data_IF_245345492273
#
_entry.id   IF_245345492273
#
_cell.length_a   1.000
_cell.length_b   1.000
_cell.length_c   1.000
_cell.angle_alpha   90.00
_cell.angle_beta   90.00
_cell.angle_gamma   90.00
#
_symmetry.space_group_name_H-M   'P 1'
#
loop_
_entity.id
_entity.type
_entity.pdbx_description
1 polymer ?
#
# COMPACT_ATOMS: atom_id res chain seq x y z
N UNK A 1 34.62 -8.49 7.61
CA UNK A 1 34.25 -9.42 8.97
C UNK A 1 32.50 -9.80 8.24
N UNK A 2 32.04 -10.62 7.04
CA UNK A 2 31.11 -10.88 6.46
C UNK A 2 30.81 -12.38 6.26
N UNK A 3 32.05 -13.18 6.00
CA UNK A 3 31.96 -13.99 5.93
C UNK A 3 31.37 -15.39 6.68
N UNK A 4 31.38 -15.47 7.65
CA UNK A 4 31.35 -16.87 8.63
C UNK A 4 29.95 -17.10 9.02
N UNK A 5 28.56 -16.59 8.40
CA UNK A 5 27.31 -17.08 8.47
C UNK A 5 26.98 -18.53 8.27
N UNK A 6 27.75 -18.86 7.06
CA UNK A 6 27.00 -20.19 6.01
C UNK A 6 27.74 -21.21 6.29
N UNK A 7 28.31 -21.37 7.39
CA UNK A 7 28.86 -22.99 7.81
C UNK A 7 27.92 -23.52 8.90
N UNK A 8 27.31 -23.28 9.31
CA UNK A 8 26.18 -24.33 10.45
C UNK A 8 24.87 -24.52 10.21
N UNK A 9 24.39 -24.45 8.42
CA UNK A 9 23.23 -24.91 8.45
C UNK A 9 23.29 -26.30 7.66
N UNK A 10 22.75 -27.06 8.59
CA UNK A 10 22.91 -28.70 8.51
C UNK A 10 22.07 -29.32 7.33
N UNK A 11 22.32 -29.62 6.47
CA UNK A 11 21.85 -30.09 5.07
C UNK A 11 20.26 -30.70 5.87
N UNK A 12 19.53 -30.47 5.13
CA UNK A 12 18.21 -30.96 5.33
C UNK A 12 17.94 -32.13 4.95
N UNK A 13 17.15 -33.38 6.23
CA UNK A 13 17.14 -34.52 5.97
C UNK A 13 16.79 -34.92 4.87
N UNK A 14 17.39 -36.24 4.31
CA UNK A 14 17.83 -36.79 3.24
C UNK A 14 15.67 -37.17 2.57
N UNK A 15 15.09 -37.26 3.90
CA UNK A 15 13.40 -37.23 3.34
C UNK A 15 12.14 -36.40 2.77
N UNK A 16 13.17 -34.86 2.60
CA UNK A 16 12.47 -33.45 2.80
C UNK A 16 12.15 -33.59 1.40
N UNK A 17 10.83 -33.45 0.96
CA UNK A 17 10.28 -32.90 -0.39
C UNK A 17 10.98 -31.27 -0.58
N UNK A 18 11.24 -31.44 -1.63
CA UNK A 18 12.10 -29.81 -1.96
C UNK A 18 10.85 -28.77 -2.09
N UNK A 19 11.19 -27.82 -1.96
CA UNK A 19 10.33 -26.70 -1.82
C UNK A 19 10.38 -25.74 -2.99
N UNK A 20 9.08 -25.49 -3.86
CA UNK A 20 8.81 -24.35 -5.23
C UNK A 20 8.43 -22.96 -4.18
N UNK A 21 9.38 -22.17 -4.10
CA UNK A 21 9.76 -20.85 -3.55
C UNK A 21 9.04 -19.82 -4.69
N UNK A 22 8.25 -18.99 -4.16
CA UNK A 22 7.50 -17.85 -4.89
C UNK A 22 7.59 -16.15 -4.36
N UNK A 23 7.93 -15.46 -4.56
CA UNK A 23 7.97 -14.06 -4.14
C UNK A 23 6.74 -13.83 -4.44
N UNK A 24 5.52 -12.84 -3.60
CA UNK A 24 4.64 -12.02 -3.94
C UNK A 24 4.41 -10.99 -3.03
N UNK A 25 4.65 -9.88 -3.93
CA UNK A 25 4.46 -8.49 -3.74
C UNK A 25 4.11 -7.45 -4.84
N UNK A 26 3.44 -6.42 -4.26
CA UNK A 26 2.72 -5.51 -5.88
C UNK A 26 3.15 -5.27 -6.72
N UNK A 27 4.82 -4.48 -6.68
CA UNK A 27 5.27 -4.23 -7.87
C UNK A 27 5.61 -5.68 -8.67
N UNK A 28 5.52 -6.75 -8.67
CA UNK A 28 5.76 -8.41 -9.55
C UNK A 28 4.82 -8.15 -10.95
N UNK A 29 5.56 -8.34 -11.73
CA UNK A 29 4.22 -8.15 -12.93
C UNK A 29 3.26 -9.04 -12.86
N UNK A 30 2.34 -8.98 -13.58
CA UNK A 30 0.70 -9.90 -13.53
C UNK A 30 1.29 -11.35 -13.83
N UNK A 31 2.25 -11.84 -14.96
CA UNK A 31 2.54 -13.22 -15.40
C UNK A 31 2.96 -13.83 -14.10
N UNK A 32 4.05 -13.23 -12.99
CA UNK A 32 5.05 -13.45 -12.35
C UNK A 32 3.87 -13.61 -11.16
N UNK A 33 3.13 -12.99 -10.98
CA UNK A 33 1.59 -12.90 -9.70
C UNK A 33 0.89 -14.19 -9.75
N UNK A 34 0.61 -14.51 -11.27
CA UNK A 34 -0.35 -15.93 -11.74
C UNK A 34 0.45 -17.07 -11.45
N UNK A 35 1.75 -16.94 -11.14
CA UNK A 35 2.51 -18.53 -10.91
C UNK A 35 2.21 -18.75 -9.91
N UNK A 36 1.26 -17.91 -8.53
CA UNK A 36 0.84 -18.25 -7.18
C UNK A 36 -0.01 -19.30 -7.21
N UNK A 37 -1.06 -18.99 -8.40
CA UNK A 37 -2.15 -19.77 -8.36
C UNK A 37 -2.03 -21.50 -9.19
N UNK A 38 -0.89 -21.75 -9.92
CA UNK A 38 -0.65 -22.93 -10.16
C UNK A 38 -0.19 -23.55 -9.61
N UNK A 39 -0.20 -25.27 -9.61
CA UNK A 39 0.18 -26.14 -8.96
C UNK A 39 1.96 -26.48 -8.87
N UNK A 40 2.42 -25.98 -7.98
CA UNK A 40 3.49 -26.55 -7.74
C UNK A 40 4.12 -27.62 -8.37
N UNK A 41 5.32 -27.67 -8.96
CA UNK A 41 6.15 -29.29 -9.19
C UNK A 41 5.32 -30.58 -8.80
N UNK A 42 5.35 -31.99 -9.48
CA UNK A 42 5.17 -32.91 -8.85
C UNK A 42 6.57 -33.22 -8.04
N UNK A 43 5.93 -33.67 -6.48
CA UNK A 43 6.90 -34.11 -5.23
C UNK A 43 7.70 -33.03 -4.65
N UNK A 44 6.93 -31.54 -4.91
CA UNK A 44 7.44 -30.49 -4.57
C UNK A 44 6.57 -29.60 -3.86
N UNK A 45 6.56 -29.20 -2.59
CA UNK A 45 6.04 -28.41 -1.72
C UNK A 45 5.67 -26.58 -2.17
N UNK A 46 4.67 -26.17 -2.22
CA UNK A 46 5.02 -24.84 -2.63
C UNK A 46 5.11 -23.66 -1.12
N UNK A 47 5.96 -22.68 -1.23
CA UNK A 47 6.15 -21.74 -0.61
C UNK A 47 6.33 -20.76 -1.21
N UNK A 48 5.21 -19.79 -0.56
CA UNK A 48 4.81 -18.05 -0.98
C UNK A 48 5.43 -17.58 0.16
N UNK A 49 6.40 -16.39 -0.35
CA UNK A 49 6.78 -15.54 0.03
C UNK A 49 6.38 -14.00 0.06
N UNK A 50 5.42 -13.66 0.96
CA UNK A 50 4.75 -12.06 0.77
C UNK A 50 4.62 -11.54 2.03
N UNK A 51 4.72 -10.32 1.04
CA UNK A 51 3.66 -8.85 1.57
C UNK A 51 2.48 -9.08 2.21
N UNK A 52 2.09 -7.77 3.29
CA UNK A 52 0.79 -7.93 3.20
C UNK A 52 -0.72 -7.88 1.85
N UNK A 53 0.13 -7.93 0.80
CA UNK A 53 -0.69 -8.41 -0.43
C UNK A 53 -1.26 -9.69 0.07
N UNK A 54 -0.68 -10.44 0.63
CA UNK A 54 -1.76 -11.95 1.15
C UNK A 54 -2.49 -11.74 2.23
N UNK A 55 -2.53 -10.42 3.09
CA UNK A 55 -3.43 -10.25 3.83
C UNK A 55 -4.90 -10.34 3.33
N UNK A 56 -5.13 -9.66 2.39
CA UNK A 56 -6.52 -8.56 2.16
C UNK A 56 -7.10 -9.99 0.99
N UNK A 57 -6.70 -9.41 -0.78
CA UNK A 57 -7.40 -10.20 -1.59
C UNK A 57 -6.95 -11.19 -2.61
N UNK A 58 -5.67 -11.81 -2.14
CA UNK A 58 -5.42 -12.84 -2.90
C UNK A 58 -5.63 -14.20 -2.40
N UNK A 59 -6.70 -15.34 -2.77
CA UNK A 59 -6.63 -16.31 -2.48
C UNK A 59 -5.66 -17.51 -3.09
N UNK A 60 -5.07 -17.80 -2.43
CA UNK A 60 -3.93 -18.94 -2.63
C UNK A 60 -4.20 -19.72 -1.81
N UNK A 61 -5.08 -21.22 -2.64
CA UNK A 61 -5.35 -22.13 -2.27
C UNK A 61 -4.29 -22.91 -1.80
N UNK A 62 -4.41 -24.01 -0.95
CA UNK A 62 -3.44 -25.57 -0.43
C UNK A 62 -2.99 -24.80 0.69
N UNK A 63 -2.41 -23.72 1.22
CA UNK A 63 -2.56 -22.71 2.32
C UNK A 63 -2.10 -23.71 3.38
N UNK A 64 -1.64 -24.68 4.26
CA UNK A 64 -1.90 -24.93 5.70
C UNK A 64 -1.12 -24.75 6.90
N UNK A 65 -0.15 -23.84 6.14
CA UNK A 65 0.94 -23.21 7.40
C UNK A 65 0.94 -21.80 7.20
N UNK A 66 1.09 -20.76 7.86
CA UNK A 66 1.12 -19.47 7.85
C UNK A 66 2.48 -19.10 8.45
N UNK A 67 3.36 -18.58 8.40
CA UNK A 67 4.81 -18.14 9.20
C UNK A 67 4.14 -16.28 9.32
N UNK A 68 4.10 -15.88 10.53
CA UNK A 68 4.14 -14.31 10.32
C UNK A 68 4.96 -13.71 10.81
N UNK A 69 5.81 -12.65 11.00
CA UNK A 69 7.48 -12.14 11.66
C UNK A 69 6.21 -10.89 12.27
N UNK A 70 5.02 -10.72 12.46
CA UNK A 70 4.98 -9.28 13.12
C UNK A 70 4.56 -8.01 12.63
N UNK A 71 5.31 -7.47 11.49
CA UNK A 71 5.62 -6.68 10.79
C UNK A 71 4.65 -6.33 9.79
N UNK A 72 4.68 -4.92 8.94
CA UNK A 72 4.26 -4.29 7.61
C UNK A 72 5.42 -3.68 7.18
N UNK A 73 5.56 -3.12 5.98
CA UNK A 73 5.67 -2.09 5.73
C UNK A 73 4.77 -1.46 5.41
N UNK A 74 4.42 -0.57 5.31
CA UNK A 74 3.77 0.49 5.40
C UNK A 74 3.52 1.64 4.95
N UNK A 75 2.83 3.09 4.56
CA UNK A 75 3.42 4.13 4.12
C UNK A 75 2.57 5.08 5.13
N UNK A 76 3.27 5.55 5.54
CA UNK A 76 3.15 6.45 6.56
C UNK A 76 3.40 7.87 6.48
N UNK A 77 2.09 9.02 6.48
CA UNK A 77 2.01 10.35 6.25
C UNK A 77 2.37 11.33 7.44
N UNK A 78 3.46 12.28 7.25
CA UNK A 78 3.80 13.25 8.33
C UNK A 78 2.74 14.24 8.01
N UNK A 79 1.58 15.26 8.70
CA UNK A 79 0.97 15.96 8.67
C UNK A 79 1.69 17.19 8.43
N UNK A 80 2.82 17.58 9.50
CA UNK A 80 3.73 18.59 9.99
C UNK A 80 4.64 18.67 8.69
N UNK A 81 5.40 17.55 8.23
CA UNK A 81 6.63 17.76 7.01
C UNK A 81 5.98 17.77 6.05
N UNK A 82 4.53 17.31 5.58
CA UNK A 82 3.66 16.79 4.34
C UNK A 82 3.98 15.57 3.35
N UNK A 83 5.36 15.07 4.23
CA UNK A 83 6.05 14.17 3.65
C UNK A 83 5.18 12.30 3.48
N UNK A 84 5.13 11.66 2.78
CA UNK A 84 5.43 10.13 3.17
C UNK A 84 6.63 9.39 3.10
N UNK A 85 6.41 8.57 3.76
CA UNK A 85 7.88 7.56 3.84
C UNK A 85 7.13 6.32 4.44
N UNK A 86 8.13 5.24 3.74
CA UNK A 86 7.83 4.01 3.80
C UNK A 86 8.48 3.51 4.90
N UNK A 87 7.87 3.18 5.66
CA UNK A 87 8.19 2.42 7.83
C UNK A 87 8.00 0.87 7.54
N UNK A 88 8.94 -0.01 8.11
CA UNK A 88 8.43 -1.10 8.68
C UNK A 88 8.11 -0.97 9.91
N UNK A 89 6.75 -1.30 10.42
CA UNK A 89 6.16 -1.38 11.64
C UNK A 89 5.40 -2.42 12.16
N UNK A 90 5.54 -2.37 13.36
CA UNK A 90 4.38 -4.15 13.83
C UNK A 90 2.93 -4.00 13.45
N UNK A 91 2.24 -4.70 12.94
CA UNK A 91 1.15 -4.89 12.68
C UNK A 91 0.20 -4.61 14.28
N UNK A 92 -1.08 -4.73 13.90
CA UNK A 92 -2.55 -5.29 14.55
C UNK A 92 -2.83 -6.41 15.16
N UNK A 93 -3.27 -6.44 15.88
CA UNK A 93 -3.47 -7.78 16.61
C UNK A 93 -5.09 -8.30 15.44
N UNK A 94 -5.52 -7.43 14.74
CA UNK A 94 -6.44 -7.45 13.62
C UNK A 94 -5.73 -8.27 12.41
N UNK A 95 -4.58 -7.62 12.07
CA UNK A 95 -4.14 -7.75 11.09
C UNK A 95 -3.34 -9.53 11.48
N UNK A 96 -2.91 -9.35 12.29
CA UNK A 96 -2.62 -10.87 12.71
C UNK A 96 -3.23 -11.94 12.67
N UNK A 97 -4.30 -11.58 12.77
CA UNK A 97 -5.65 -13.01 13.12
C UNK A 97 -5.86 -13.40 11.53
N UNK A 98 -6.44 -11.88 10.57
CA UNK A 98 -6.06 -12.15 9.41
C UNK A 98 -5.31 -12.55 8.29
N UNK A 99 -4.16 -12.81 8.71
CA UNK A 99 -2.99 -13.51 8.38
C UNK A 99 -2.89 -14.69 8.69
N UNK A 100 -3.46 -15.27 9.82
CA UNK A 100 -3.37 -16.51 10.55
C UNK A 100 -4.99 -17.50 10.01
N UNK A 101 -5.54 -16.90 9.68
CA UNK A 101 -6.70 -17.40 8.89
C UNK A 101 -6.57 -17.71 7.37
N UNK A 102 -5.19 -17.25 6.88
CA UNK A 102 -5.01 -18.11 5.68
C UNK A 102 -5.00 -19.32 5.72
N UNK A 103 -4.53 -19.61 6.90
CA UNK A 103 -3.83 -21.16 6.88
C UNK A 103 -5.28 -21.99 7.01
N UNK A 104 -6.54 -21.51 7.43
CA UNK A 104 -7.87 -22.72 8.09
C UNK A 104 -8.87 -22.12 6.99
N UNK A 105 -8.82 -21.56 5.23
CA UNK A 105 -9.20 -21.86 4.35
C UNK A 105 -9.70 -23.08 3.82
N UNK A 106 -8.98 -23.79 3.56
CA UNK A 106 -9.57 -24.96 3.01
C UNK A 106 -9.42 -26.32 4.01
N UNK A 107 -9.11 -26.63 4.67
CA UNK A 107 -8.26 -27.86 5.64
C UNK A 107 -7.80 -27.17 6.98
N UNK A 108 -8.22 -27.51 8.44
CA UNK A 108 -7.28 -27.18 9.23
C UNK A 108 -5.63 -26.93 9.16
N UNK A 109 -5.31 -25.77 9.16
CA UNK A 109 -4.03 -25.47 9.67
C UNK A 109 -3.27 -24.54 10.74
N UNK A 110 -2.34 -24.29 10.55
CA UNK A 110 -1.24 -24.04 11.29
C UNK A 110 -0.79 -22.63 11.61
N UNK A 111 -0.90 -21.62 12.21
CA UNK A 111 -0.27 -20.39 12.28
C UNK A 111 1.16 -19.93 13.04
N UNK A 112 2.03 -20.00 12.77
CA UNK A 112 2.95 -19.66 13.33
C UNK A 112 3.43 -17.92 13.61
N UNK A 113 3.32 -18.06 14.64
CA UNK A 113 4.26 -16.68 15.33
C UNK A 113 5.66 -16.16 15.47
N UNK A 114 6.20 -15.39 15.22
CA UNK A 114 7.40 -14.94 15.24
C UNK A 114 8.06 -14.60 16.60
N UNK A 115 7.15 -14.34 17.20
CA UNK A 115 6.57 -12.93 18.74
C UNK A 115 5.91 -13.95 19.46
N UNK A 116 6.26 -13.70 20.70
CA UNK A 116 5.95 -14.15 21.96
C UNK A 116 4.00 -13.49 22.31
N UNK A 117 3.12 -14.57 23.12
CA UNK A 117 1.79 -13.93 22.95
C UNK A 117 1.87 -12.69 24.05
N UNK A 118 3.24 -12.36 24.67
CA UNK A 118 3.45 -11.17 25.97
C UNK A 118 3.68 -9.85 24.86
N UNK A 119 4.30 -10.22 23.83
CA UNK A 119 4.68 -9.08 22.81
C UNK A 119 3.48 -8.66 21.85
N UNK A 120 2.78 -10.03 21.48
CA UNK A 120 1.55 -9.61 21.06
C UNK A 120 0.12 -8.69 21.87
N UNK A 121 0.04 -9.00 23.19
CA UNK A 121 -0.91 -8.40 24.22
C UNK A 121 -0.56 -6.81 23.65
N UNK A 122 1.20 -6.24 23.80
CA UNK A 122 0.91 -4.91 23.25
C UNK A 122 0.88 -4.44 22.00
N UNK A 123 0.18 -5.30 20.94
CA UNK A 123 -0.21 -4.96 19.29
C UNK A 123 -1.38 -3.98 19.49
N UNK A 124 -1.94 -2.82 18.84
CA UNK A 124 -2.56 -2.33 18.50
C UNK A 124 -4.07 -3.46 18.17
N UNK A 125 -5.58 -2.89 18.42
CA UNK A 125 -6.04 -3.95 18.37
C UNK A 125 -6.64 -3.94 16.37
N UNK A 126 -6.51 -2.57 16.59
CA UNK A 126 -7.00 -2.37 14.46
C UNK A 126 -5.97 -1.51 14.13
N UNK A 127 -5.32 -1.76 12.73
CA UNK A 127 -4.86 -0.59 12.01
C UNK A 127 -5.18 0.75 11.55
N UNK A 128 -4.64 2.26 11.75
CA UNK A 128 -4.63 2.93 11.83
C UNK A 128 -5.39 3.48 10.18
N UNK A 129 -6.69 4.30 10.19
CA UNK A 129 -7.42 4.31 9.24
C UNK A 129 -6.86 4.85 8.41
N UNK A 130 -6.87 4.17 7.07
CA UNK A 130 -6.14 4.82 5.68
C UNK A 130 -6.42 6.18 5.42
N UNK A 131 -7.75 6.18 5.62
CA UNK A 131 -7.80 8.56 5.75
C UNK A 131 -6.51 9.19 6.52
N UNK A 132 -6.35 8.88 7.60
CA UNK A 132 -5.37 8.69 8.34
C UNK A 132 -4.07 9.85 7.72
N UNK A 133 -3.54 8.58 7.11
CA UNK A 133 -2.22 7.95 6.71
C UNK A 133 -1.76 8.33 5.58
N UNK A 134 -2.96 9.35 4.47
CA UNK A 134 -2.74 9.91 2.78
C UNK A 134 -2.22 11.29 3.00
N UNK A 135 -1.86 12.26 2.36
CA UNK A 135 -1.85 13.06 1.92
C UNK A 135 -3.53 13.61 2.02
N UNK A 136 -4.07 14.63 2.37
CA UNK A 136 -5.84 14.65 1.78
C UNK A 136 -5.98 15.33 0.61
N UNK A 137 -4.73 16.13 -0.37
CA UNK A 137 -5.12 16.45 -1.78
C UNK A 137 -6.06 15.46 -2.51
N UNK A 138 -6.15 14.39 -2.30
CA UNK A 138 -6.43 13.44 -3.38
C UNK A 138 -7.85 13.04 -3.05
N UNK A 139 -7.91 13.11 -1.85
CA UNK A 139 -9.45 13.05 -1.33
C UNK A 139 -10.17 14.42 -1.66
N UNK A 140 -9.37 15.85 -1.44
CA UNK A 140 -10.31 16.71 -1.30
C UNK A 140 -10.28 17.12 -3.00
N UNK A 141 -9.46 16.59 -3.98
CA UNK A 141 -9.91 16.85 -5.49
C UNK A 141 -11.12 15.84 -5.68
N UNK A 142 -11.23 14.65 -5.17
CA UNK A 142 -11.84 13.62 -5.42
C UNK A 142 -13.18 14.26 -5.14
N UNK A 143 -13.59 14.78 -3.59
CA UNK A 143 -14.96 15.05 -3.41
C UNK A 143 -15.21 16.01 -4.17
N UNK A 144 -14.60 17.18 -4.42
CA UNK A 144 -14.79 18.42 -5.21
C UNK A 144 -15.14 18.11 -6.61
N UNK A 145 -14.89 16.79 -7.11
CA UNK A 145 -15.34 16.05 -8.54
C UNK A 145 -16.51 16.50 -8.45
N UNK A 146 -17.12 15.06 -7.39
CA UNK A 146 -18.34 14.80 -7.08
C UNK A 146 -19.13 16.13 -6.41
N UNK A 147 -18.94 17.81 -6.75
CA UNK A 147 -19.89 18.71 -6.60
C UNK A 147 -19.37 18.95 -4.79
N UNK A 148 -19.01 18.54 -4.42
CA UNK A 148 -18.89 18.83 -2.58
C UNK A 148 -18.26 20.11 -2.61
N UNK A 149 -18.69 20.96 -2.18
CA UNK A 149 -17.77 22.51 -1.99
C UNK A 149 -16.90 22.20 -1.18
N UNK A 150 -17.68 21.91 0.35
CA UNK A 150 -17.15 22.21 1.64
C UNK A 150 -17.07 21.00 2.31
N UNK A 151 -15.78 20.72 1.99
CA UNK A 151 -15.27 19.41 2.27
C UNK A 151 -15.22 19.26 3.72
N UNK A 152 -14.69 19.85 4.64
CA UNK A 152 -14.50 20.06 6.19
C UNK A 152 -15.73 19.57 6.46
N UNK A 153 -17.29 19.93 6.30
CA UNK A 153 -18.32 19.21 6.58
C UNK A 153 -18.61 18.08 6.47
N UNK A 154 -17.76 17.63 5.59
CA UNK A 154 -18.56 16.04 4.95
C UNK A 154 -18.08 15.21 6.34
N UNK A 155 -19.50 14.37 6.16
CA UNK A 155 -19.72 13.23 7.08
C UNK A 155 -18.72 12.38 7.24
N UNK A 156 -17.42 12.01 7.35
CA UNK A 156 -16.27 10.87 7.64
C UNK A 156 -16.54 10.15 8.58
N UNK A 157 -16.49 8.95 8.31
CA UNK A 157 -16.71 7.79 9.54
C UNK A 157 -15.37 7.98 10.42
N UNK A 158 -14.50 8.42 9.65
CA UNK A 158 -13.56 8.41 11.08
C UNK A 158 -12.35 10.04 9.99
N UNK A 159 -12.70 11.09 10.17
CA UNK A 159 -12.30 12.49 9.66
C UNK A 159 -10.99 12.63 10.00
N UNK A 160 -10.07 13.27 8.87
CA UNK A 160 -9.00 13.83 8.41
C UNK A 160 -9.30 15.17 9.55
N UNK A 161 -7.93 15.61 9.60
CA UNK A 161 -7.65 16.72 10.81
C UNK A 161 -8.16 18.14 9.80
N UNK A 162 -9.32 19.24 10.32
CA UNK A 162 -9.34 20.12 10.05
C UNK A 162 -8.37 20.95 9.28
N UNK A 163 -7.63 21.39 10.06
CA UNK A 163 -6.36 21.96 9.53
C UNK A 163 -5.92 21.20 8.05
N UNK A 164 -5.59 20.11 8.03
CA UNK A 164 -5.16 19.52 6.55
C UNK A 164 -6.00 19.69 6.05
N UNK A 165 -7.30 19.14 6.24
CA UNK A 165 -8.54 19.39 5.00
C UNK A 165 -8.22 20.78 4.25
N UNK A 166 -8.30 22.18 5.08
CA UNK A 166 -8.10 23.74 4.77
C UNK A 166 -6.63 23.58 3.68
N UNK A 167 -5.45 23.19 4.36
CA UNK A 167 -4.51 23.11 3.97
C UNK A 167 -4.37 22.61 2.33
N UNK A 168 -4.67 21.37 2.51
CA UNK A 168 -5.05 20.60 1.14
C UNK A 168 -5.75 21.53 -0.07
N UNK A 169 -6.78 22.46 0.45
CA UNK A 169 -7.72 23.09 -0.45
C UNK A 169 -6.89 24.40 -0.84
N UNK A 170 -6.22 25.31 0.18
CA UNK A 170 -5.55 26.21 -0.10
C UNK A 170 -4.70 25.83 -1.58
N UNK A 171 -4.15 24.62 -0.98
CA UNK A 171 -2.84 23.90 -2.20
C UNK A 171 -3.38 24.11 -3.66
N UNK A 172 -4.04 23.29 -3.71
CA UNK A 172 -5.11 22.96 -4.62
C UNK A 172 -5.20 23.82 -5.56
N UNK A 173 -6.01 24.91 -4.87
CA UNK A 173 -6.56 26.09 -5.48
C UNK A 173 -4.94 27.05 -6.22
N UNK A 174 -4.08 27.19 -5.59
CA UNK A 174 -2.77 27.69 -5.79
C UNK A 174 -2.16 26.72 -7.32
N UNK A 175 -2.39 25.28 -7.13
CA UNK A 175 -2.13 24.59 -8.10
C UNK A 175 -2.82 24.62 -9.39
N UNK A 176 -3.93 25.45 -9.75
CA UNK A 176 -4.61 25.67 -10.50
C UNK A 176 -5.45 24.36 -11.21
N UNK A 177 -5.42 23.26 -10.12
CA UNK A 177 -6.30 22.28 -10.38
C UNK A 177 -7.72 22.16 -10.07
N UNK A 178 -8.18 23.30 -9.55
CA UNK A 178 -9.60 23.85 -9.21
C UNK A 178 -9.88 25.14 -10.13
N UNK A 179 -10.31 25.26 -11.58
CA UNK A 179 -10.40 26.41 -12.11
C UNK A 179 -12.35 26.90 -11.17
N UNK A 180 -12.14 27.46 -10.39
CA UNK A 180 -13.62 28.51 -9.75
C UNK A 180 -13.80 28.90 -11.75
N UNK A 181 -15.00 28.62 -12.01
CA UNK A 181 -15.87 28.95 -12.80
C UNK A 181 -17.17 29.57 -11.69
N UNK A 182 -17.02 30.65 -11.60
CA UNK A 182 -17.76 31.23 -11.20
C UNK A 182 -19.09 32.05 -12.11
N UNK A 183 -20.27 30.64 -11.95
CA UNK A 183 -21.24 31.02 -13.29
C UNK A 183 -22.51 31.62 -11.95
N UNK A 184 -22.11 33.18 -11.92
CA UNK A 184 -23.35 33.83 -11.50
C UNK A 184 -24.64 33.94 -11.81
N UNK A 185 -25.35 32.66 -11.54
CA UNK A 185 -27.21 32.74 -11.95
C UNK A 185 -27.76 33.78 -10.69
N UNK A 186 -28.10 34.55 -11.44
CA UNK A 186 -28.86 35.49 -10.72
C UNK A 186 -30.48 35.15 -10.96
N UNK A 187 -30.77 34.06 -9.75
CA UNK A 187 -32.49 33.56 -10.21
C UNK A 187 -32.29 34.25 -8.65
N UNK A 188 -33.53 35.29 -8.75
CA UNK A 188 -33.94 35.95 -7.49
C UNK A 188 -35.12 34.84 -6.75
N UNK A 189 -34.69 34.72 -5.25
CA UNK A 189 -35.02 33.98 -4.51
C UNK A 189 -34.21 32.53 -3.75
N UNK A 190 -33.38 32.57 -2.94
CA UNK A 190 -32.73 31.82 -1.93
C UNK A 190 -31.15 31.53 -3.05
N UNK A 191 -30.44 32.09 -2.07
CA UNK A 191 -28.77 32.25 -1.90
C UNK A 191 -28.56 30.71 -1.72
N UNK A 192 -27.85 30.29 -2.89
CA UNK A 192 -27.15 29.33 -3.00
C UNK A 192 -26.09 29.43 -3.61
N UNK A 193 -25.06 29.99 -3.72
CA UNK A 193 -24.05 30.40 -4.47
C UNK A 193 -23.26 28.55 -4.70
N UNK A 194 -23.83 28.09 -6.07
CA UNK A 194 -23.28 26.82 -6.23
C UNK A 194 -21.72 26.91 -7.61
N UNK A 195 -21.10 26.92 -6.49
CA UNK A 195 -19.86 26.71 -6.89
C UNK A 195 -19.45 25.66 -8.05
N UNK A 196 -19.78 25.40 -9.85
CA UNK A 196 -19.29 24.51 -10.36
C UNK A 196 -17.77 24.48 -10.58
N UNK A 197 -16.99 23.48 -9.96
CA UNK A 197 -15.97 23.24 -10.16
C UNK A 197 -15.38 22.38 -11.17
N UNK A 198 -14.94 22.74 -12.32
CA UNK A 198 -13.86 21.52 -13.18
C UNK A 198 -13.05 21.05 -12.68
N UNK A 199 -12.49 20.08 -12.35
CA UNK A 199 -11.68 19.35 -11.71
C UNK A 199 -10.90 18.75 -12.78
N UNK A 200 -9.93 19.73 -13.91
CA UNK A 200 -8.87 18.84 -14.80
C UNK A 200 -8.17 18.14 -14.10
N UNK A 201 -8.23 16.85 -13.66
CA UNK A 201 -7.16 16.11 -13.23
C UNK A 201 -5.95 15.70 -14.67
N UNK A 202 -5.50 16.94 -14.85
CA UNK A 202 -4.65 17.21 -15.56
C UNK A 202 -3.32 16.61 -15.12
N UNK A 203 -2.26 15.77 -15.34
CA UNK A 203 -1.11 15.20 -14.80
C UNK A 203 -0.36 16.11 -15.44
N UNK A 204 -0.72 17.61 -15.12
CA UNK A 204 -0.35 18.39 -16.30
C UNK A 204 0.12 20.15 -16.01
N UNK A 205 0.79 20.22 -15.05
CA UNK A 205 1.35 21.12 -14.59
C UNK A 205 2.63 20.83 -15.26
N UNK A 206 3.14 19.93 -15.76
CA UNK A 206 4.92 19.60 -16.47
C UNK A 206 4.50 19.74 -17.59
N UNK A 207 3.00 19.11 -18.26
CA UNK A 207 2.83 19.06 -20.01
C UNK A 207 2.72 20.79 -20.08
N UNK A 208 1.74 21.40 -19.75
CA UNK A 208 1.52 22.44 -19.79
C UNK A 208 2.74 23.76 -20.16
N UNK A 209 3.83 24.03 -18.94
CA UNK A 209 4.71 24.41 -18.92
C UNK A 209 5.75 24.22 -20.10
N UNK A 210 5.81 22.97 -20.89
CA UNK A 210 6.48 22.59 -22.24
C UNK A 210 6.01 23.11 -23.31
N UNK A 211 4.39 23.35 -23.12
CA UNK A 211 3.64 24.15 -24.51
C UNK A 211 3.94 25.61 -24.82
N UNK A 212 4.33 26.18 -23.65
CA UNK A 212 4.52 27.84 -23.16
C UNK A 212 6.48 27.82 -23.69
N UNK A 213 7.09 26.62 -23.84
CA UNK A 213 8.51 26.65 -23.99
C UNK A 213 9.08 25.67 -25.38
N UNK A 214 7.94 25.76 -25.93
CA UNK A 214 8.75 24.92 -27.31
C UNK A 214 8.95 23.54 -27.23
N UNK A 215 9.52 22.61 -26.77
CA UNK A 215 9.86 21.48 -26.28
C UNK A 215 8.96 20.62 -26.28
N UNK A 216 8.35 20.26 -27.97
CA UNK A 216 7.03 19.31 -27.62
C UNK A 216 7.48 17.36 -27.81
N UNK A 217 8.84 17.33 -27.53
CA UNK A 217 9.24 16.23 -27.81
C UNK A 217 10.11 15.30 -26.65
N UNK A 218 10.22 15.56 -25.28
CA UNK A 218 11.19 14.99 -24.27
C UNK A 218 10.88 15.12 -22.89
N UNK A 219 9.25 14.96 -22.55
CA UNK A 219 8.53 15.49 -21.65
C UNK A 219 8.16 13.68 -20.69
N UNK A 220 8.51 12.77 -21.81
CA UNK A 220 7.71 11.48 -21.57
C UNK A 220 8.57 10.14 -21.40
N UNK A 221 9.38 10.86 -19.93
CA UNK A 221 10.16 9.95 -18.95
C UNK A 221 10.65 10.23 -17.92
N UNK A 222 9.70 10.85 -16.52
CA UNK A 222 10.15 10.65 -15.81
C UNK A 222 9.88 9.08 -15.21
N UNK A 223 11.03 8.35 -15.04
CA UNK A 223 11.11 6.77 -14.46
C UNK A 223 11.62 7.06 -13.29
N UNK A 224 10.64 6.38 -12.20
CA UNK A 224 11.16 6.57 -11.15
C UNK A 224 12.43 5.34 -10.93
N UNK A 225 13.86 6.87 -10.76
CA UNK A 225 14.70 6.47 -10.32
C UNK A 225 15.44 5.49 -9.32
N UNK A 226 15.04 4.02 -9.13
CA UNK A 226 15.10 3.23 -8.10
C UNK A 226 16.72 2.92 -8.28
N UNK A 227 16.88 3.26 -7.07
CA UNK A 227 18.43 2.83 -7.12
C UNK A 227 18.95 1.33 -7.08
N UNK A 228 19.37 1.00 -8.35
CA UNK A 228 19.68 -0.51 -7.77
C UNK A 228 20.83 -1.04 -6.56
N UNK A 229 20.83 -1.19 -5.84
CA UNK A 229 21.40 -2.04 -4.82
C UNK A 229 21.12 -3.13 -5.06
N UNK A 230 22.08 -4.16 -5.70
CA UNK A 230 22.00 -5.63 -5.47
C UNK A 230 22.28 -6.32 -3.80
N UNK A 231 21.06 -6.97 -3.62
CA UNK A 231 21.44 -7.44 -2.25
C UNK A 231 20.95 -9.03 -2.33
N UNK A 232 22.39 -9.92 -1.80
CA UNK A 232 21.58 -11.12 -2.10
C UNK A 232 21.57 -11.59 -0.41
N UNK A 233 20.50 -12.71 -0.79
CA UNK A 233 19.55 -13.05 0.57
C UNK A 233 19.89 -14.30 0.53
N UNK A 234 20.90 -15.20 1.63
CA UNK A 234 20.84 -16.63 1.94
C UNK A 234 19.44 -16.90 2.49
N UNK A 235 19.37 -18.47 3.14
CA UNK A 235 18.54 -18.78 3.98
C UNK A 235 17.16 -18.97 4.26
N UNK A 236 17.05 -20.76 4.52
CA UNK A 236 16.06 -21.37 5.17
C UNK A 236 14.18 -21.21 5.06
N UNK A 237 14.14 -22.45 4.48
CA UNK A 237 12.89 -23.06 4.62
C UNK A 237 12.01 -22.28 6.11
N UNK A 238 10.67 -21.43 5.42
CA UNK A 238 9.07 -21.54 5.79
C UNK A 238 8.35 -20.05 5.16
N UNK A 239 7.08 -20.29 5.10
CA UNK A 239 6.19 -19.96 4.75
C UNK A 239 6.37 -18.27 5.08
N UNK A 240 7.25 -17.32 4.98
CA UNK A 240 7.14 -16.24 5.33
C UNK A 240 6.96 -14.81 4.80
N UNK A 241 6.20 -14.84 5.69
CA UNK A 241 5.27 -13.36 5.18
C UNK A 241 6.56 -12.25 5.59
N UNK A 242 7.57 -12.23 4.80
CA UNK A 242 7.97 -11.05 4.56
C UNK A 242 9.30 -10.74 3.78
N UNK A 243 9.18 -9.72 3.62
CA UNK A 243 10.78 -9.57 3.00
C UNK A 243 10.69 -7.96 2.43
N UNK A 244 11.44 -6.82 3.09
CA UNK A 244 12.13 -5.78 2.44
C UNK A 244 11.32 -4.58 2.30
#
# INVERSE_FOLDING_TARGET
>A
MMDDLDASLSLPPKDCQPLYCLPLYSLMSSEKQRRVFQPPPEGSRMCVIATNVAETSLTIGGIKYVVDSGYEKRRLYDPITGVSQFVVTRISKASADQRAGRSGRTAAGHAYRLYSSAVFQTFEEFSCPEILNKPPDQLVLHLKSMNIVKVVNFPFPSAPDSEALEAAEKALDKTWCLEGHNEERKDRSSYHSTRSYTVSISAGTRLRKSHSYGESTRAYAVRNSTHCCSFRARATNTCFIDSW
#
